data_IF_315234952878
#
_entry.id   IF_315234952878
#
_cell.length_a   1.000
_cell.length_b   1.000
_cell.length_c   1.000
_cell.angle_alpha   90.00
_cell.angle_beta   90.00
_cell.angle_gamma   90.00
#
_symmetry.space_group_name_H-M   'P 1'
#
loop_
_entity.id
_entity.type
_entity.pdbx_description
1 polymer ?
#
# COMPACT_ATOMS: atom_id res chain seq x y z
N UNK A 1 -14.63 -11.31 -2.32
CA UNK A 1 -15.02 -9.91 -3.16
C UNK A 1 -15.68 -8.85 -2.11
N UNK A 2 -15.90 -7.79 -2.55
CA UNK A 2 -16.43 -6.79 -1.08
C UNK A 2 -17.95 -7.29 -0.81
N UNK A 3 -18.90 -8.17 -1.32
CA UNK A 3 -20.05 -8.61 -0.53
C UNK A 3 -19.86 -9.41 0.43
N UNK A 4 -18.51 -10.17 0.38
CA UNK A 4 -18.27 -11.16 1.29
C UNK A 4 -17.98 -10.78 2.85
N UNK A 5 -17.81 -9.22 2.91
CA UNK A 5 -17.38 -9.27 4.01
C UNK A 5 -18.96 -8.66 4.58
N UNK A 6 -20.42 -8.98 4.20
CA UNK A 6 -21.33 -8.89 4.68
C UNK A 6 -22.15 -10.16 5.07
N UNK A 7 -21.87 -11.18 4.99
CA UNK A 7 -22.30 -12.29 4.59
C UNK A 7 -23.05 -13.36 6.52
N UNK A 8 -21.78 -12.69 7.33
CA UNK A 8 -21.61 -12.89 8.38
C UNK A 8 -22.38 -12.16 9.69
N UNK A 9 -22.66 -12.12 10.33
CA UNK A 9 -23.39 -11.62 11.88
C UNK A 9 -22.56 -10.48 12.52
N UNK A 10 -21.43 -11.44 12.85
CA UNK A 10 -19.65 -11.07 13.11
C UNK A 10 -18.90 -10.31 12.12
N UNK A 11 -19.27 -10.24 11.10
CA UNK A 11 -18.55 -8.99 9.97
C UNK A 11 -19.30 -8.00 9.87
N UNK A 12 -21.00 -8.14 9.87
CA UNK A 12 -21.75 -6.75 9.90
C UNK A 12 -21.22 -6.26 10.95
N UNK A 13 -21.40 -6.59 12.56
CA UNK A 13 -21.25 -5.99 13.82
C UNK A 13 -19.71 -5.47 13.51
N UNK A 14 -18.88 -5.90 12.93
CA UNK A 14 -17.51 -5.48 13.12
C UNK A 14 -17.37 -4.12 11.85
N UNK A 15 -18.46 -4.30 10.92
CA UNK A 15 -18.32 -3.17 9.53
C UNK A 15 -18.82 -1.78 10.67
N UNK A 16 -20.11 -2.18 11.35
CA UNK A 16 -20.93 -1.26 12.17
C UNK A 16 -20.18 -0.41 13.01
N UNK A 17 -19.08 -1.35 13.97
CA UNK A 17 -17.92 -0.58 14.50
C UNK A 17 -17.40 0.36 14.02
N UNK A 18 -17.11 0.08 13.00
CA UNK A 18 -15.85 0.75 12.14
C UNK A 18 -16.64 1.82 11.55
N UNK A 19 -18.17 2.00 11.53
CA UNK A 19 -18.58 3.40 11.44
C UNK A 19 -18.46 4.37 12.19
N UNK A 20 -18.78 3.74 13.74
CA UNK A 20 -18.58 4.52 14.93
C UNK A 20 -17.18 4.93 15.23
N UNK A 21 -15.98 4.49 14.89
CA UNK A 21 -14.73 4.14 15.54
C UNK A 21 -13.85 5.56 14.09
N UNK A 22 -14.40 5.88 12.95
CA UNK A 22 -14.29 6.67 12.80
C UNK A 22 -15.42 7.62 11.97
N UNK A 23 -15.66 7.71 12.53
CA UNK A 23 -17.13 9.12 12.59
C UNK A 23 -17.51 9.06 11.12
N UNK A 24 -17.57 8.11 10.42
CA UNK A 24 -18.27 7.79 9.11
C UNK A 24 -19.84 7.86 8.82
N UNK A 25 -20.49 8.58 7.68
CA UNK A 25 -21.92 8.58 7.56
C UNK A 25 -21.98 6.82 7.75
N UNK A 26 -23.82 6.94 8.38
CA UNK A 26 -24.40 5.13 7.66
C UNK A 26 -24.79 4.93 6.35
N UNK A 27 -24.62 5.51 5.45
CA UNK A 27 -24.77 5.51 4.20
C UNK A 27 -23.44 4.82 3.47
N UNK A 28 -21.89 4.86 4.23
CA UNK A 28 -20.79 4.94 3.52
C UNK A 28 -20.60 3.26 2.79
N UNK A 29 -21.32 2.44 3.72
CA UNK A 29 -20.50 1.29 2.47
C UNK A 29 -21.69 1.18 1.42
N UNK A 30 -22.87 1.86 1.02
CA UNK A 30 -23.67 2.06 -0.05
C UNK A 30 -22.85 2.75 -0.64
N UNK A 31 -22.56 3.83 -0.44
CA UNK A 31 -21.74 4.82 -1.20
C UNK A 31 -20.00 4.30 -2.06
N UNK A 32 -19.58 3.61 -0.98
CA UNK A 32 -17.90 2.77 -1.45
C UNK A 32 -17.84 2.86 -3.11
N UNK A 33 -18.84 1.55 -3.55
CA UNK A 33 -18.61 1.22 -4.62
C UNK A 33 -18.95 2.04 -6.11
N UNK A 34 -19.92 3.47 -5.73
CA UNK A 34 -19.83 4.34 -6.71
C UNK A 34 -18.64 5.45 -6.77
N UNK A 35 -18.47 5.58 -5.67
CA UNK A 35 -17.04 6.33 -5.39
C UNK A 35 -15.78 5.90 -6.09
N UNK A 36 -15.57 4.37 -5.87
CA UNK A 36 -14.71 3.89 -6.49
C UNK A 36 -14.55 3.47 -7.81
N UNK A 37 -15.82 3.68 -8.45
CA UNK A 37 -15.97 3.48 -9.91
C UNK A 37 -16.17 4.59 -10.65
N UNK A 38 -16.42 6.15 -9.91
CA UNK A 38 -16.06 7.33 -9.91
C UNK A 38 -14.58 7.47 -10.05
N UNK A 39 -13.45 6.96 -9.56
CA UNK A 39 -12.09 7.07 -9.51
C UNK A 39 -11.90 7.03 -10.94
N UNK A 40 -11.03 8.32 -11.40
CA UNK A 40 -10.16 8.88 -12.48
C UNK A 40 -8.88 8.09 -13.03
N UNK A 41 -8.33 8.26 -14.01
CA UNK A 41 -6.95 8.03 -13.80
C UNK A 41 -6.32 8.87 -13.86
N UNK A 42 -6.76 10.49 -13.80
CA UNK A 42 -6.09 11.68 -13.76
C UNK A 42 -6.45 11.44 -12.38
N UNK A 43 -7.15 11.21 -11.12
CA UNK A 43 -7.33 11.15 -9.87
C UNK A 43 -6.25 10.20 -9.47
N UNK A 44 -5.80 9.04 -10.07
CA UNK A 44 -4.77 8.13 -9.54
C UNK A 44 -3.47 8.99 -9.49
N UNK A 45 -3.38 9.18 -10.79
CA UNK A 45 -1.94 9.92 -11.28
C UNK A 45 -1.69 11.03 -10.09
N UNK A 46 -2.95 11.95 -9.78
CA UNK A 46 -2.50 13.15 -9.24
C UNK A 46 -2.18 12.97 -7.71
N UNK A 47 -3.25 11.63 -7.07
CA UNK A 47 -2.92 11.49 -5.36
C UNK A 47 -1.10 10.43 -5.57
N UNK A 48 -0.48 9.89 -6.67
CA UNK A 48 0.25 9.35 -6.64
C UNK A 48 1.79 10.60 -6.61
N UNK A 49 0.96 11.21 -7.61
CA UNK A 49 2.45 12.85 -7.40
C UNK A 49 2.29 13.78 -5.62
N UNK A 50 1.59 13.17 -5.36
CA UNK A 50 0.90 14.09 -4.03
C UNK A 50 1.64 13.23 -2.89
N UNK A 51 1.00 12.05 -2.21
CA UNK A 51 2.40 11.44 -1.42
C UNK A 51 2.76 10.36 -1.78
N UNK A 52 3.65 10.30 -3.09
CA UNK A 52 4.86 9.42 -3.21
C UNK A 52 6.15 10.56 -4.06
N UNK A 53 6.99 10.60 -2.84
CA UNK A 53 8.08 11.27 -2.44
C UNK A 53 9.33 10.73 -3.21
N UNK A 54 9.81 10.69 -4.51
CA UNK A 54 10.51 10.06 -4.92
C UNK A 54 11.72 9.86 -4.65
N UNK A 55 12.18 11.69 -4.04
CA UNK A 55 13.40 11.67 -3.70
C UNK A 55 13.27 10.82 -2.06
N UNK A 56 12.69 10.31 -1.05
CA UNK A 56 12.79 9.88 -0.10
C UNK A 56 12.76 7.85 -0.43
N UNK A 57 12.40 7.41 -1.51
CA UNK A 57 11.47 6.13 -1.97
C UNK A 57 12.42 5.23 -1.70
N UNK A 58 12.57 4.15 -0.84
CA UNK A 58 13.20 3.34 -0.50
C UNK A 58 13.12 1.55 -0.85
N UNK A 59 13.61 0.64 -2.15
CA UNK A 59 13.61 -0.37 -2.17
C UNK A 59 14.07 -0.94 -1.57
N UNK A 60 13.17 -1.83 -0.78
CA UNK A 60 13.57 -2.92 -0.12
C UNK A 60 13.27 -4.57 -0.58
N UNK A 61 14.71 -5.14 -1.34
CA UNK A 61 14.47 -6.42 -2.09
C UNK A 61 15.40 -7.18 -0.78
N UNK A 62 14.35 -8.59 -1.09
CA UNK A 62 14.59 -9.76 -0.04
C UNK A 62 15.21 -11.20 -1.24
N UNK A 63 16.43 -11.45 -1.22
CA UNK A 63 16.58 -13.12 -2.19
C UNK A 63 18.09 -12.74 -1.90
N UNK A 64 18.52 -14.05 -2.63
CA UNK A 64 19.58 -14.33 -2.79
C UNK A 64 20.76 -13.71 -3.38
N UNK A 65 21.51 -12.58 -2.81
CA UNK A 65 22.34 -11.54 -2.95
C UNK A 65 23.02 -12.19 -4.32
N UNK A 66 23.65 -13.38 -4.28
CA UNK A 66 24.45 -13.97 -5.58
C UNK A 66 24.05 -13.54 -6.90
N UNK A 67 22.75 -13.77 -6.79
CA UNK A 67 21.69 -13.56 -7.85
C UNK A 67 21.38 -12.21 -8.64
N UNK A 68 20.67 -11.14 -7.47
CA UNK A 68 19.93 -10.39 -7.40
C UNK A 68 21.19 -8.84 -7.64
N UNK A 69 22.34 -8.99 -7.11
CA UNK A 69 23.02 -7.79 -7.11
C UNK A 69 23.52 -7.61 -8.40
N UNK A 70 24.11 -8.33 -9.26
CA UNK A 70 24.56 -8.10 -10.20
C UNK A 70 23.79 -7.44 -10.94
N UNK A 71 22.61 -7.59 -10.98
CA UNK A 71 21.39 -6.91 -11.71
C UNK A 71 21.11 -5.76 -11.41
N UNK A 72 21.05 -5.32 -9.52
CA UNK A 72 21.01 -3.90 -9.10
C UNK A 72 21.92 -3.31 -9.64
N UNK A 73 23.29 -3.66 -10.07
CA UNK A 73 24.53 -2.50 -10.02
C UNK A 73 24.00 -1.98 -11.44
N UNK A 74 23.53 -2.77 -12.19
CA UNK A 74 23.19 -2.34 -13.70
C UNK A 74 22.12 -0.88 -13.65
N UNK A 75 21.47 -0.80 -12.48
CA UNK A 75 20.39 0.04 -12.91
C UNK A 75 21.20 1.72 -12.28
N UNK A 76 21.89 1.43 -11.52
CA UNK A 76 23.03 2.86 -11.50
C UNK A 76 22.61 3.45 -10.47
N UNK A 77 21.66 3.00 -9.53
CA UNK A 77 21.05 3.43 -8.05
C UNK A 77 22.02 3.09 -6.61
N UNK A 78 21.96 3.86 -5.54
CA UNK A 78 22.75 3.25 -4.45
C UNK A 78 22.30 1.86 -3.83
N UNK A 79 23.08 1.15 -3.94
CA UNK A 79 22.46 -0.17 -3.46
C UNK A 79 23.17 -0.64 -1.68
N UNK A 80 22.40 -0.79 -0.89
CA UNK A 80 22.94 -0.83 0.72
C UNK A 80 22.35 -1.95 1.07
N UNK A 81 22.93 -2.82 1.78
CA UNK A 81 23.07 -3.73 2.04
C UNK A 81 22.52 -3.91 3.60
N UNK A 82 21.55 -4.75 4.13
CA UNK A 82 20.76 -4.83 5.30
C UNK A 82 20.86 -6.30 5.88
N UNK A 83 21.91 -6.42 6.88
CA UNK A 83 21.61 -7.69 7.67
C UNK A 83 20.65 -8.02 8.90
N UNK A 84 20.91 -9.42 8.96
CA UNK A 84 19.26 -9.75 10.19
C UNK A 84 19.58 -8.85 11.40
N UNK A 85 20.16 -8.15 11.68
CA UNK A 85 19.89 -6.70 13.48
C UNK A 85 19.52 -5.82 11.77
N UNK A 86 18.99 -5.31 11.14
CA UNK A 86 18.93 -4.51 10.39
C UNK A 86 19.83 -3.29 10.16
N UNK A 87 21.06 -3.98 10.58
CA UNK A 87 23.01 -2.72 10.30
C UNK A 87 22.35 -2.59 8.70
N UNK A 88 22.85 -1.72 8.85
CA UNK A 88 23.03 -1.05 6.97
C UNK A 88 24.43 -0.98 6.79
N UNK A 89 24.76 -1.52 5.59
CA UNK A 89 26.00 -0.71 5.12
C UNK A 89 26.02 -1.04 3.87
N UNK A 90 26.41 0.46 3.27
CA UNK A 90 27.03 1.00 2.04
C UNK A 90 27.70 -0.47 0.83
N UNK A 91 27.89 -0.90 -0.32
CA UNK A 91 28.56 -2.27 -1.04
C UNK A 91 29.44 -1.42 -1.39
#
# INVERSE_FOLDING_TARGET
>A
GYPAGFERSGQILDNLVQLSVHDLNDNYFQEVPNNLKSVSLDDANRVAKEHINTETLKLFIVGDKKIILPGLMKVGLPVFTVDNNGTVSEL
#
